data_IF_276336998754
#
_entry.id   IF_276336998754
#
_cell.length_a   1.000
_cell.length_b   1.000
_cell.length_c   1.000
_cell.angle_alpha   90.00
_cell.angle_beta   90.00
_cell.angle_gamma   90.00
#
_symmetry.space_group_name_H-M   'P 1'
#
loop_
_entity.id
_entity.type
_entity.pdbx_description
1 polymer ?
#
# COMPACT_ATOMS: atom_id res chain seq x y z
N UNK A 1 -14.00 -41.15 -0.21
CA UNK A 1 -13.86 -40.26 -1.52
C UNK A 1 -13.58 -38.64 -1.07
N UNK A 2 -12.52 -38.29 -1.20
CA UNK A 2 -11.59 -37.29 -0.95
C UNK A 2 -10.97 -36.24 -1.66
N UNK A 3 -10.99 -36.78 -3.18
CA UNK A 3 -10.09 -36.22 -4.23
C UNK A 3 -10.59 -34.76 -4.85
N UNK A 4 -11.62 -34.62 -4.53
CA UNK A 4 -12.60 -33.76 -5.42
C UNK A 4 -12.05 -32.59 -4.26
N UNK A 5 -11.98 -32.46 -3.28
CA UNK A 5 -12.10 -31.50 -2.12
C UNK A 5 -10.47 -30.85 -2.34
N UNK A 6 -9.36 -31.50 -2.30
CA UNK A 6 -8.15 -31.16 -2.65
C UNK A 6 -8.43 -30.40 -4.05
N UNK A 7 -8.86 -30.43 -5.17
CA UNK A 7 -8.35 -29.57 -6.41
C UNK A 7 -9.51 -28.90 -5.82
N UNK A 8 -10.22 -28.70 -5.57
CA UNK A 8 -11.53 -27.48 -5.36
C UNK A 8 -10.40 -26.44 -4.42
N UNK A 9 -10.26 -27.00 -3.38
CA UNK A 9 -9.28 -25.78 -2.60
C UNK A 9 -8.20 -24.90 -2.93
N UNK A 10 -7.01 -26.36 -4.32
CA UNK A 10 -6.15 -25.89 -5.24
C UNK A 10 -6.75 -24.79 -5.90
N UNK A 11 -7.70 -24.64 -6.46
CA UNK A 11 -8.58 -24.01 -7.50
C UNK A 11 -9.02 -22.51 -7.15
N UNK A 12 -9.77 -22.68 -5.53
CA UNK A 12 -9.84 -21.45 -4.99
C UNK A 12 -9.02 -20.68 -4.73
N UNK A 13 -7.62 -21.12 -4.30
CA UNK A 13 -6.39 -20.47 -3.94
C UNK A 13 -6.18 -19.89 -5.27
N UNK A 14 -5.71 -20.77 -6.48
CA UNK A 14 -5.58 -20.10 -7.32
C UNK A 14 -6.29 -18.50 -7.99
N UNK A 15 -7.59 -18.66 -7.43
CA UNK A 15 -8.60 -17.82 -8.21
C UNK A 15 -8.08 -16.55 -7.44
N UNK A 16 -8.25 -16.69 -5.70
CA UNK A 16 -7.97 -15.94 -4.82
C UNK A 16 -6.44 -14.92 -5.38
N UNK A 17 -5.38 -15.94 -5.53
CA UNK A 17 -4.11 -15.06 -5.94
C UNK A 17 -3.87 -14.17 -7.34
N UNK A 18 -4.94 -14.87 -8.20
CA UNK A 18 -5.24 -14.22 -9.19
C UNK A 18 -5.69 -12.47 -9.08
N UNK A 19 -7.06 -12.88 -8.17
CA UNK A 19 -7.60 -11.28 -7.93
C UNK A 19 -7.37 -10.48 -6.72
N UNK A 20 -6.09 -10.89 -6.08
CA UNK A 20 -5.76 -9.72 -4.98
C UNK A 20 -4.10 -8.84 -6.39
N UNK A 21 -4.16 -9.49 -7.28
CA UNK A 21 -3.33 -8.61 -8.09
C UNK A 21 -3.47 -6.92 -8.05
N UNK A 22 -5.01 -6.43 -8.13
CA UNK A 22 -5.51 -5.07 -8.19
C UNK A 22 -5.12 -4.51 -7.06
N UNK A 23 -3.60 -4.14 -6.78
CA UNK A 23 -2.85 -3.53 -5.96
C UNK A 23 -4.16 -1.95 -5.74
N UNK A 24 -4.41 -2.28 -3.97
CA UNK A 24 -4.71 -0.73 -3.76
C UNK A 24 -4.11 0.47 -3.86
N UNK A 25 -4.55 1.40 -4.71
CA UNK A 25 -4.12 2.48 -4.88
C UNK A 25 -4.20 3.00 -3.35
N UNK A 26 -3.39 2.94 -2.71
CA UNK A 26 -3.22 3.88 -1.53
C UNK A 26 -3.36 5.00 -1.72
N UNK A 27 -4.20 5.78 -1.79
CA UNK A 27 -4.24 7.04 -2.24
C UNK A 27 -4.26 7.47 -0.73
N UNK A 28 -2.83 8.02 -0.56
CA UNK A 28 -2.54 8.55 0.66
C UNK A 28 -2.93 9.83 0.95
N UNK A 29 -3.73 10.33 1.98
CA UNK A 29 -4.09 11.29 2.24
C UNK A 29 -3.36 11.81 1.99
N UNK A 30 -3.26 13.14 1.32
CA UNK A 30 -2.79 14.45 0.90
C UNK A 30 -3.14 15.42 2.13
N UNK A 31 -2.01 16.32 3.28
CA UNK A 31 -2.25 16.87 4.07
C UNK A 31 -2.35 18.15 3.24
N UNK A 32 -3.64 19.19 3.06
CA UNK A 32 -3.57 20.52 2.60
C UNK A 32 -3.13 21.74 3.32
N UNK A 33 -2.14 22.17 2.77
CA UNK A 33 -1.49 23.78 3.68
C UNK A 33 -1.90 25.17 2.67
N UNK A 34 -1.94 26.03 2.91
CA UNK A 34 -1.66 27.06 2.29
C UNK A 34 -0.18 27.66 2.29
N UNK A 35 0.18 27.85 1.02
CA UNK A 35 2.11 27.90 0.72
C UNK A 35 2.22 28.84 1.98
N UNK A 36 3.01 28.97 2.49
CA UNK A 36 4.42 29.82 2.96
C UNK A 36 5.08 30.83 2.62
N UNK A 37 5.32 30.63 1.02
CA UNK A 37 6.13 31.05 0.07
C UNK A 37 5.44 31.83 -0.91
N UNK A 38 4.43 31.36 -1.32
CA UNK A 38 3.64 32.02 -2.36
C UNK A 38 3.16 33.04 -1.88
N UNK A 39 3.27 34.43 -2.63
CA UNK A 39 3.51 35.39 -2.68
C UNK A 39 2.08 36.30 -3.57
N UNK A 40 0.94 37.00 -3.76
CA UNK A 40 0.06 37.65 -4.35
C UNK A 40 -0.82 36.26 -4.86
N UNK A 41 -1.62 36.30 -5.87
CA UNK A 41 -2.84 36.06 -6.68
C UNK A 41 -2.16 35.01 -7.51
N UNK A 42 -2.97 33.34 -6.99
CA UNK A 42 -2.08 32.67 -7.70
C UNK A 42 -3.06 32.18 -8.82
N UNK A 43 -2.55 32.39 -10.48
CA UNK A 43 -2.88 32.19 -11.44
C UNK A 43 -2.52 31.32 -11.91
N UNK A 44 -1.15 30.59 -11.34
CA UNK A 44 -0.99 29.59 -12.78
C UNK A 44 -0.51 28.49 -11.70
N UNK A 45 -1.46 27.08 -11.50
CA UNK A 45 -1.43 26.08 -10.94
C UNK A 45 0.36 24.93 -10.88
N UNK A 46 0.69 25.50 -12.28
CA UNK A 46 1.79 24.54 -12.49
C UNK A 46 3.09 25.41 -11.90
N UNK A 47 3.16 26.86 -11.83
CA UNK A 47 4.38 27.61 -10.95
C UNK A 47 4.04 27.42 -9.06
N UNK A 48 3.00 27.18 -8.88
CA UNK A 48 2.32 26.85 -7.41
C UNK A 48 2.85 25.31 -6.98
N UNK A 49 2.97 24.50 -7.88
CA UNK A 49 3.17 23.28 -7.93
C UNK A 49 4.48 22.95 -7.94
N UNK A 50 5.52 23.66 -8.66
CA UNK A 50 6.77 23.80 -9.00
C UNK A 50 7.37 24.10 -7.70
N UNK A 51 6.85 25.63 -7.33
CA UNK A 51 7.39 26.42 -6.21
C UNK A 51 7.06 25.33 -4.52
N UNK A 52 5.64 24.88 -4.55
CA UNK A 52 5.45 23.84 -3.53
C UNK A 52 6.76 22.83 -3.42
N UNK A 53 7.04 21.98 -4.15
CA UNK A 53 8.00 21.01 -4.84
C UNK A 53 9.34 21.47 -4.53
N UNK A 54 9.45 22.56 -4.91
CA UNK A 54 11.06 22.60 -4.77
C UNK A 54 11.58 23.78 -3.47
N UNK A 55 10.36 24.49 -2.70
CA UNK A 55 10.70 25.29 -1.77
C UNK A 55 9.95 24.61 -0.78
N UNK A 56 9.29 23.83 -0.79
CA UNK A 56 8.24 23.41 0.66
C UNK A 56 8.00 21.71 1.02
N UNK A 57 8.97 21.24 0.05
CA UNK A 57 9.16 20.24 0.01
C UNK A 57 7.86 19.34 -0.02
N UNK A 58 6.51 19.87 -1.04
CA UNK A 58 5.37 19.04 -0.52
C UNK A 58 5.28 18.22 -1.94
N UNK A 59 4.78 17.04 -2.04
CA UNK A 59 4.67 16.34 -2.72
C UNK A 59 3.55 17.23 -4.52
N UNK A 60 2.86 18.35 -4.17
CA UNK A 60 2.11 18.86 -5.47
C UNK A 60 1.75 19.99 -5.17
N UNK A 61 1.36 21.22 -5.40
CA UNK A 61 0.51 22.29 -5.13
C UNK A 61 -0.12 22.64 -6.79
N UNK A 62 -1.36 23.43 -5.83
CA UNK A 62 -2.66 23.77 -6.68
C UNK A 62 -3.25 25.42 -6.42
N UNK A 63 -3.34 26.05 -7.13
CA UNK A 63 -4.30 27.22 -7.25
C UNK A 63 -5.73 26.88 -6.76
N UNK A 64 -6.29 27.31 -5.55
CA UNK A 64 -7.45 27.47 -5.55
C UNK A 64 -8.69 28.88 -4.65
N UNK A 65 -9.69 28.82 -5.20
CA UNK A 65 -9.88 30.41 -4.70
C UNK A 65 -11.14 29.49 -3.12
N UNK A 66 -10.45 30.46 -2.23
CA UNK A 66 -11.14 30.80 -0.93
C UNK A 66 -11.58 32.17 -0.42
N UNK A 67 -12.73 32.30 0.05
CA UNK A 67 -12.80 33.78 -0.05
C UNK A 67 -12.97 35.00 -0.64
N UNK A 68 -13.27 34.56 -1.95
CA UNK A 68 -12.51 35.41 -3.33
C UNK A 68 -11.05 35.70 -3.35
N UNK A 69 -10.28 34.77 -2.90
CA UNK A 69 -8.54 35.18 -2.91
C UNK A 69 -8.29 33.97 -3.70
N UNK A 70 -7.49 33.62 -4.21
CA UNK A 70 -6.85 33.13 -5.37
C UNK A 70 -5.31 32.55 -4.45
N UNK A 71 -5.30 31.57 -3.93
CA UNK A 71 -4.37 31.44 -3.29
C UNK A 71 -3.56 29.74 -3.19
N UNK A 72 -2.00 29.85 -3.29
CA UNK A 72 -1.44 28.38 -3.45
C UNK A 72 -1.61 27.56 -2.27
N UNK A 73 -1.87 26.53 -2.28
CA UNK A 73 -2.36 25.64 -1.52
C UNK A 73 -1.07 24.14 -1.69
N UNK A 74 0.15 23.72 -0.91
CA UNK A 74 0.62 22.91 -0.75
C UNK A 74 0.21 21.54 -0.47
N UNK A 75 0.36 20.05 -0.99
CA UNK A 75 -0.16 19.15 -0.81
C UNK A 75 0.81 18.05 -0.27
N UNK A 76 0.99 17.89 1.37
CA UNK A 76 2.13 16.99 1.69
C UNK A 76 1.78 15.57 2.00
N UNK A 77 2.83 14.38 2.01
CA UNK A 77 1.80 13.53 2.51
C UNK A 77 1.87 13.25 3.95
N UNK A 78 0.67 13.01 4.41
CA UNK A 78 0.33 13.43 6.18
C UNK A 78 1.24 12.08 6.74
N UNK A 79 2.15 12.38 7.87
CA UNK A 79 2.59 11.32 8.47
C UNK A 79 1.32 9.91 9.37
N UNK A 80 0.42 10.67 9.30
CA UNK A 80 -0.47 9.49 9.05
C UNK A 80 -1.13 8.65 8.26
N UNK A 81 -1.02 9.13 6.88
CA UNK A 81 -1.81 8.48 5.79
C UNK A 81 0.08 7.55 5.63
N UNK A 82 0.77 7.82 5.68
CA UNK A 82 2.16 7.25 5.52
C UNK A 82 2.33 6.56 6.68
N UNK A 83 2.03 6.16 8.12
CA UNK A 83 2.42 5.05 8.83
C UNK A 83 0.89 4.15 8.58
N UNK A 84 -0.19 5.03 8.14
CA UNK A 84 -1.07 4.02 7.78
C UNK A 84 -0.84 2.92 6.41
N UNK A 85 -0.18 3.50 5.64
CA UNK A 85 0.60 2.68 4.29
C UNK A 85 1.60 1.70 5.06
N UNK A 86 2.39 1.67 5.91
CA UNK A 86 3.26 1.17 6.51
C UNK A 86 2.71 0.40 7.46
N UNK A 87 1.61 0.33 7.98
CA UNK A 87 1.20 -0.42 8.87
C UNK A 87 0.15 -1.93 7.75
N UNK A 88 -0.49 -1.10 7.11
CA UNK A 88 -0.72 -1.78 5.50
C UNK A 88 0.05 -2.65 4.93
N UNK A 89 1.27 -2.55 4.31
CA UNK A 89 2.31 -3.23 4.19
C UNK A 89 2.65 -4.79 4.95
N UNK A 90 2.70 -3.88 6.49
CA UNK A 90 3.19 -4.93 7.22
C UNK A 90 2.22 -5.78 7.88
N UNK A 91 0.59 -5.52 7.67
CA UNK A 91 -0.42 -6.63 8.15
C UNK A 91 -0.70 -7.34 7.10
N UNK A 92 -0.02 -7.37 5.32
CA UNK A 92 0.15 -7.99 4.77
C UNK A 92 1.18 -9.16 4.23
N UNK A 93 2.56 -8.47 4.37
CA UNK A 93 3.31 -9.38 4.75
C UNK A 93 3.05 -10.02 5.98
N UNK A 94 2.96 -10.09 7.18
CA UNK A 94 2.39 -10.94 8.43
C UNK A 94 1.15 -11.64 7.69
N UNK A 95 0.56 -11.33 7.23
CA UNK A 95 -0.87 -12.30 6.63
C UNK A 95 -0.02 -13.30 5.56
N UNK A 96 0.93 -12.93 4.62
CA UNK A 96 2.04 -13.92 3.75
C UNK A 96 2.18 -14.92 4.59
N UNK A 97 3.55 -14.39 5.66
CA UNK A 97 3.92 -15.28 6.64
C UNK A 97 3.17 -16.54 7.24
N UNK A 98 2.14 -15.91 7.89
CA UNK A 98 1.46 -16.59 8.18
C UNK A 98 0.69 -17.82 7.68
N UNK A 99 0.88 -17.62 6.45
CA UNK A 99 0.34 -18.80 5.42
C UNK A 99 1.40 -19.98 5.27
N UNK A 100 2.74 -19.47 5.21
CA UNK A 100 3.78 -20.36 4.41
C UNK A 100 4.01 -20.83 5.83
N UNK A 101 3.94 -20.16 7.34
CA UNK A 101 4.28 -21.16 8.67
C UNK A 101 3.04 -22.23 8.42
N UNK A 102 1.78 -22.33 8.04
CA UNK A 102 0.85 -23.33 7.52
C UNK A 102 1.20 -24.27 6.88
N UNK A 103 1.69 -24.13 5.63
CA UNK A 103 2.52 -24.80 4.39
C UNK A 103 3.27 -26.05 4.88
N UNK A 104 4.32 -25.46 6.11
CA UNK A 104 5.34 -26.39 6.21
C UNK A 104 4.48 -27.76 7.02
N UNK A 105 4.57 -28.96 5.77
CA UNK A 105 3.90 -30.66 6.55
C UNK A 105 5.07 -31.02 7.48
N UNK A 106 5.35 -31.67 8.55
CA UNK A 106 5.93 -32.39 9.65
C UNK A 106 6.82 -33.39 8.72
N UNK A 107 7.56 -33.73 8.34
CA UNK A 107 8.18 -35.03 7.86
C UNK A 107 9.20 -35.68 8.71
N UNK A 108 8.45 -36.36 9.54
CA UNK A 108 9.00 -37.41 10.26
C UNK A 108 9.10 -38.83 9.68
N UNK A 109 9.64 -39.09 9.06
CA UNK A 109 9.67 -41.11 9.12
C UNK A 109 10.61 -41.62 10.19
N UNK A 110 10.08 -42.34 10.41
CA UNK A 110 11.43 -43.62 11.51
C UNK A 110 11.89 -44.28 10.38
N UNK A 111 12.96 -44.59 10.72
CA UNK A 111 13.66 -45.74 10.07
C UNK A 111 13.81 -46.87 10.64
N UNK A 112 12.78 -47.53 10.48
CA UNK A 112 12.77 -49.14 11.13
C UNK A 112 13.94 -50.05 10.80
N UNK A 113 14.31 -50.88 11.59
CA UNK A 113 15.46 -51.41 11.14
C UNK A 113 15.44 -52.58 10.24
N UNK A 114 16.44 -52.86 9.14
CA UNK A 114 15.93 -54.36 8.53
C UNK A 114 16.74 -55.52 8.76
N UNK A 115 15.71 -56.54 9.27
CA UNK A 115 16.35 -57.63 9.43
C UNK A 115 16.16 -58.92 8.77
N UNK A 116 17.21 -59.41 8.13
CA UNK A 116 17.35 -60.62 6.67
C UNK A 116 18.05 -61.45 7.62
N UNK A 117 17.94 -62.68 7.37
CA UNK A 117 17.94 -64.20 7.72
C UNK A 117 18.94 -64.64 8.08
#
# INVERSE_FOLDING_TARGET
>A
MAKNSVAFFALLLLICILTISEFAVVKGELCEKASKTWSGNCGNTRHCDDQCKAWEGAAHGACHTRNKKHMCFCYFNCPKAEKLAQDKLKAEELARDKVEAKEVPHFKHPIEPIHHP
#
